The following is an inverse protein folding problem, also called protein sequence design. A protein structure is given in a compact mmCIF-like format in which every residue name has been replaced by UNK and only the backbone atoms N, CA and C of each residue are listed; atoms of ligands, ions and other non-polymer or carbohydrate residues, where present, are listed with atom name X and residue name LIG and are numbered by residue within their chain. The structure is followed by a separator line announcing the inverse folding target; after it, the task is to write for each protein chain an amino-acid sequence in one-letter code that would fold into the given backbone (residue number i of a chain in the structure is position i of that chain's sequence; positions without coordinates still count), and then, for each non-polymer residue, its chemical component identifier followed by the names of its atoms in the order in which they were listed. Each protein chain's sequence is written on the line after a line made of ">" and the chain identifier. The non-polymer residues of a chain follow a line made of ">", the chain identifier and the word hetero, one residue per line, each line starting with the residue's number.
data_IF_883778962342
#
_entry.id   IF_883778962342
#
_cell.length_a   1.000
_cell.length_b   1.000
_cell.length_c   1.000
_cell.angle_alpha   90.00
_cell.angle_beta   90.00
_cell.angle_gamma   90.00
#
_symmetry.space_group_name_H-M   'P 1'
#
loop_
_entity.id
_entity.type
_entity.pdbx_description
1 polymer ?
#
# COMPACT_ATOMS: atom_id res chain seq x y z
N UNK A 1 8.60 23.53 -2.77
CA UNK A 1 6.94 23.18 -2.35
C UNK A 1 7.14 21.83 -1.53
N UNK A 2 6.54 22.07 -0.20
CA UNK A 2 6.75 20.68 0.66
C UNK A 2 5.63 19.35 -0.25
N UNK A 3 5.83 18.50 -0.77
CA UNK A 3 4.61 17.84 -1.70
C UNK A 3 3.99 16.50 -0.11
N UNK A 4 3.53 18.06 0.16
CA UNK A 4 2.29 16.82 1.20
C UNK A 4 1.72 15.77 0.69
N UNK A 5 2.16 14.09 0.87
CA UNK A 5 1.32 13.01 0.40
C UNK A 5 0.24 13.37 1.20
N UNK A 6 -0.43 14.30 1.30
CA UNK A 6 -2.00 13.98 2.11
C UNK A 6 -3.34 14.63 1.07
N UNK A 7 -4.24 14.06 1.05
CA UNK A 7 -5.30 13.95 -0.25
C UNK A 7 -6.35 13.57 1.04
N UNK A 8 -7.48 14.35 0.63
CA UNK A 8 -8.96 14.28 1.11
C UNK A 8 -9.98 13.83 -0.07
N UNK A 9 -10.61 12.74 0.45
CA UNK A 9 -11.27 12.35 -0.62
C UNK A 9 -12.78 12.12 -0.41
N UNK A 10 -13.65 12.80 -1.03
CA UNK A 10 -15.25 12.52 -0.86
C UNK A 10 -15.87 11.99 -1.42
N UNK A 11 -16.22 11.41 -1.17
CA UNK A 11 -17.31 10.06 -1.90
C UNK A 11 -18.44 10.79 -2.45
N UNK A 12 -18.65 10.74 -3.42
CA UNK A 12 -20.38 11.38 -4.09
C UNK A 12 -20.91 10.12 -4.63
N UNK A 13 -22.28 10.48 -4.65
CA UNK A 13 -23.13 8.63 -5.00
C UNK A 13 -22.41 8.43 -6.49
N UNK A 14 -21.98 9.46 -7.10
CA UNK A 14 -21.69 8.69 -8.92
C UNK A 14 -19.66 8.38 -8.44
N UNK A 15 -18.98 8.72 -8.13
CA UNK A 15 -17.41 8.80 -7.82
C UNK A 15 -17.14 9.23 -6.68
N UNK A 16 -15.83 9.92 -6.65
CA UNK A 16 -14.78 10.52 -6.07
C UNK A 16 -14.60 11.95 -5.91
N UNK A 17 -14.78 13.07 -5.29
CA UNK A 17 -13.83 14.39 -5.31
C UNK A 17 -12.79 14.26 -4.43
N UNK A 18 -11.69 14.63 -5.26
CA UNK A 18 -10.21 14.87 -4.95
C UNK A 18 -9.48 15.72 -4.64
N UNK A 19 -9.41 16.12 -2.99
CA UNK A 19 -8.81 17.65 -2.60
C UNK A 19 -7.61 17.11 -2.65
N UNK A 20 -6.68 18.18 -2.86
CA UNK A 20 -5.45 18.58 -2.98
C UNK A 20 -5.08 18.91 -1.21
N UNK A 21 -3.46 18.51 -0.64
CA UNK A 21 -3.32 19.27 0.66
C UNK A 21 -3.36 20.87 0.49
N UNK A 22 -3.86 21.83 -0.36
CA UNK A 22 -3.87 23.39 -0.55
C UNK A 22 -5.10 23.42 -0.35
N UNK A 23 -5.87 22.44 -0.41
CA UNK A 23 -7.60 22.73 -0.91
C UNK A 23 -8.18 22.62 0.48
N UNK A 24 -7.68 21.99 1.69
CA UNK A 24 -8.29 21.60 3.20
C UNK A 24 -7.51 21.91 3.84
N UNK A 25 -7.81 22.00 5.46
CA UNK A 25 -7.19 21.69 6.72
C UNK A 25 -8.17 20.66 7.10
N UNK A 26 -7.11 20.03 7.62
CA UNK A 26 -7.85 19.18 8.61
C UNK A 26 -7.56 19.14 10.20
N UNK A 27 -8.21 19.18 11.34
CA UNK A 27 -7.66 19.45 12.73
C UNK A 27 -8.13 17.84 13.59
N UNK A 28 -6.99 17.69 14.10
CA UNK A 28 -7.20 16.13 14.49
C UNK A 28 -6.70 16.67 15.88
N UNK A 29 -7.36 15.14 17.34
CA UNK A 29 -7.15 14.95 18.52
C UNK A 29 -5.58 14.73 18.62
N UNK A 30 -4.93 14.18 19.84
CA UNK A 30 -3.74 13.67 19.97
C UNK A 30 -3.79 12.21 19.74
N UNK A 31 -4.81 11.07 19.43
CA UNK A 31 -4.92 10.04 19.09
C UNK A 31 -4.83 10.11 17.59
N UNK A 32 -4.84 11.31 17.03
CA UNK A 32 -5.27 11.31 15.33
C UNK A 32 -6.33 11.47 14.60
N UNK A 33 -7.63 11.07 15.46
CA UNK A 33 -9.21 11.10 15.33
C UNK A 33 -9.69 12.59 14.44
N UNK A 34 -10.16 12.61 13.79
CA UNK A 34 -10.21 13.72 12.74
C UNK A 34 -11.49 14.86 13.91
N UNK A 35 -11.11 16.15 13.76
CA UNK A 35 -12.23 16.89 14.67
C UNK A 35 -13.23 17.75 14.22
N UNK A 36 -12.35 18.12 12.72
CA UNK A 36 -12.51 19.40 11.95
C UNK A 36 -12.02 18.94 10.64
N UNK A 37 -12.72 19.16 9.68
CA UNK A 37 -12.19 19.54 7.94
C UNK A 37 -12.96 20.55 7.19
N UNK A 38 -12.24 21.36 6.99
CA UNK A 38 -12.27 22.79 6.40
C UNK A 38 -11.73 22.57 4.61
N UNK A 39 -12.49 23.01 3.67
CA UNK A 39 -12.18 22.75 2.24
C UNK A 39 -12.68 23.86 1.86
N UNK A 40 -11.52 24.53 1.02
CA UNK A 40 -11.67 26.07 0.44
C UNK A 40 -11.58 25.50 -1.19
N UNK A 41 -12.91 25.86 -1.78
CA UNK A 41 -13.20 25.62 -3.28
C UNK A 41 -13.61 27.15 -3.93
N UNK A 42 -13.32 27.33 -4.98
CA UNK A 42 -13.48 28.64 -5.76
C UNK A 42 -15.16 28.08 -6.36
N UNK A 43 -15.52 29.05 -6.21
CA UNK A 43 -17.04 28.19 -6.99
C UNK A 43 -17.57 29.56 -7.93
N UNK A 44 -17.94 28.98 -9.08
CA UNK A 44 -18.41 30.28 -9.81
C UNK A 44 -19.46 30.74 -9.92
N UNK A 45 -20.24 32.05 -10.15
CA UNK A 45 -21.76 32.20 -10.38
C UNK A 45 -22.55 31.25 -10.81
N UNK A 46 -22.24 30.36 -11.59
CA UNK A 46 -23.05 29.30 -12.26
C UNK A 46 -23.23 28.34 -11.63
N UNK A 47 -22.21 28.27 -11.02
CA UNK A 47 -22.11 26.63 -9.94
C UNK A 47 -23.21 26.73 -8.61
N UNK A 48 -23.23 28.13 -8.27
CA UNK A 48 -24.15 28.30 -7.02
C UNK A 48 -25.45 27.85 -7.31
N UNK A 49 -26.18 27.13 -6.35
CA UNK A 49 -27.69 26.82 -5.64
C UNK A 49 -27.91 27.74 -6.31
N UNK A 50 -29.67 28.22 -6.81
CA UNK A 50 -30.26 28.94 -6.18
C UNK A 50 -30.72 29.39 -5.35
N UNK A 51 -30.79 28.38 -4.05
CA UNK A 51 -30.59 28.91 -2.89
C UNK A 51 -29.66 30.06 -2.18
N UNK A 52 -28.23 29.40 -2.66
CA UNK A 52 -26.95 30.22 -2.52
C UNK A 52 -26.92 31.36 -2.84
N UNK A 53 -27.08 32.16 -4.57
CA UNK A 53 -27.77 32.84 -5.11
C UNK A 53 -28.49 33.71 -4.25
N UNK A 54 -29.66 33.17 -3.84
CA UNK A 54 -30.71 33.89 -2.64
C UNK A 54 -29.74 34.73 -1.66
N UNK A 55 -29.31 34.04 -0.18
CA UNK A 55 -28.49 33.85 0.66
C UNK A 55 -27.56 35.06 0.37
N UNK A 56 -26.81 34.89 -0.78
CA UNK A 56 -25.76 35.82 -0.90
C UNK A 56 -26.14 37.27 -1.90
N UNK A 57 -27.75 37.38 -2.39
CA UNK A 57 -27.97 38.82 -2.56
C UNK A 57 -28.06 38.82 -4.04
N UNK A 58 -27.45 37.74 -5.08
CA UNK A 58 -26.87 37.61 -6.10
C UNK A 58 -27.97 38.17 -7.16
N UNK A 59 -28.21 38.90 -7.95
CA UNK A 59 -28.77 39.29 -8.72
C UNK A 59 -28.27 38.54 -10.11
N UNK A 60 -29.36 37.64 -10.75
CA UNK A 60 -28.88 36.60 -11.38
C UNK A 60 -29.23 37.46 -13.09
N UNK A 61 -27.55 37.18 -13.65
CA UNK A 61 -27.45 37.78 -14.85
C UNK A 61 -27.92 36.75 -16.07
N UNK A 62 -28.40 37.53 -17.28
CA UNK A 62 -28.27 36.88 -18.59
C UNK A 62 -27.31 35.73 -18.93
N UNK A 63 -27.11 34.90 -20.01
CA UNK A 63 -25.97 33.85 -20.26
C UNK A 63 -25.24 34.84 -21.15
N UNK A 64 -25.91 35.76 -21.57
CA UNK A 64 -25.32 36.73 -22.60
C UNK A 64 -24.31 37.91 -22.30
N UNK A 65 -24.69 38.35 -20.98
CA UNK A 65 -24.08 39.20 -20.34
C UNK A 65 -22.90 38.71 -19.31
N UNK A 66 -22.91 37.47 -18.90
CA UNK A 66 -22.27 36.76 -18.45
C UNK A 66 -20.95 36.01 -19.58
N UNK A 67 -20.90 36.65 -20.50
CA UNK A 67 -19.82 35.83 -21.99
C UNK A 67 -19.60 37.57 -22.05
N UNK A 68 -20.25 38.24 -21.99
CA UNK A 68 -19.17 39.88 -22.43
C UNK A 68 -18.70 40.25 -21.18
N UNK A 69 -18.88 39.79 -19.45
CA UNK A 69 -18.17 40.27 -18.64
C UNK A 69 -17.48 39.31 -17.31
N UNK A 70 -16.56 39.42 -16.87
CA UNK A 70 -15.80 38.47 -16.11
C UNK A 70 -17.14 37.67 -15.44
N UNK A 71 -16.53 36.06 -15.16
CA UNK A 71 -17.35 35.44 -14.12
C UNK A 71 -17.25 36.05 -12.68
N UNK A 72 -18.02 35.96 -11.98
CA UNK A 72 -17.97 36.35 -10.29
C UNK A 72 -17.43 35.23 -10.13
N UNK A 73 -16.67 35.04 -9.41
CA UNK A 73 -15.76 33.83 -8.29
C UNK A 73 -16.02 34.21 -6.95
N UNK A 74 -16.74 33.17 -6.21
CA UNK A 74 -16.71 33.04 -4.95
C UNK A 74 -15.76 31.87 -3.80
N UNK A 75 -15.27 32.79 -2.89
CA UNK A 75 -14.68 31.37 -2.29
C UNK A 75 -15.88 30.86 -1.36
N UNK A 76 -15.80 29.16 -1.55
CA UNK A 76 -16.18 28.43 -0.92
C UNK A 76 -15.67 27.58 0.13
N UNK A 77 -16.44 27.78 1.41
CA UNK A 77 -16.13 26.73 2.81
C UNK A 77 -16.98 25.85 2.78
N UNK A 78 -16.44 24.72 2.50
CA UNK A 78 -16.76 23.39 3.45
C UNK A 78 -16.41 22.84 4.78
N UNK A 79 -17.25 23.28 5.95
CA UNK A 79 -17.15 22.57 7.11
C UNK A 79 -17.22 21.92 7.29
N UNK A 80 -16.72 20.38 8.11
CA UNK A 80 -17.18 19.32 8.50
C UNK A 80 -17.06 19.02 9.76
N UNK A 81 -17.67 18.76 10.55
CA UNK A 81 -17.14 18.67 11.98
C UNK A 81 -17.72 17.20 12.88
N UNK A 82 -17.04 16.97 13.53
CA UNK A 82 -17.65 15.87 14.98
C UNK A 82 -18.41 16.71 16.04
N UNK A 83 -19.78 16.65 16.10
CA UNK A 83 -20.82 17.05 17.18
C UNK A 83 -20.64 16.12 17.68
N UNK A 84 -20.11 16.39 19.30
CA UNK A 84 -19.56 14.97 20.98
C UNK A 84 -21.31 15.03 21.16
N UNK A 85 -22.30 15.67 21.20
CA UNK A 85 -23.00 15.94 21.80
C UNK A 85 -24.25 14.94 21.29
N UNK A 86 -24.01 15.33 20.01
CA UNK A 86 -25.22 14.44 18.88
C UNK A 86 -24.57 13.13 18.08
N UNK A 87 -23.03 12.85 18.09
CA UNK A 87 -22.72 11.57 18.48
C UNK A 87 -22.72 11.55 16.37
N UNK A 88 -22.84 13.02 15.54
CA UNK A 88 -22.73 12.87 14.47
C UNK A 88 -21.51 13.97 13.88
N UNK A 89 -21.43 13.40 12.47
CA UNK A 89 -20.40 14.85 11.39
C UNK A 89 -21.80 15.24 11.10
N UNK A 90 -21.20 16.75 11.21
CA UNK A 90 -21.96 18.12 10.59
C UNK A 90 -21.21 18.77 9.49
N UNK A 91 -21.93 18.95 8.24
CA UNK A 91 -21.26 19.07 7.30
C UNK A 91 -21.96 20.48 6.69
N UNK A 92 -21.76 21.30 6.29
CA UNK A 92 -22.46 22.54 5.95
C UNK A 92 -21.11 23.72 5.25
N UNK A 93 -21.99 24.19 3.77
CA UNK A 93 -20.60 25.03 2.86
C UNK A 93 -21.12 26.38 3.77
N UNK A 94 -20.32 27.85 3.77
CA UNK A 94 -20.24 28.58 3.69
C UNK A 94 -19.46 29.51 2.60
N UNK A 95 -20.08 30.85 2.12
CA UNK A 95 -19.65 31.96 1.69
C UNK A 95 -19.65 33.48 2.13
N UNK A 96 -18.31 33.82 2.87
CA UNK A 96 -18.24 35.11 3.40
C UNK A 96 -19.12 35.18 4.89
N UNK A 97 -18.89 34.22 5.44
CA UNK A 97 -19.54 33.91 6.51
C UNK A 97 -21.24 33.06 6.86
N UNK A 98 -21.77 33.16 5.26
CA UNK A 98 -23.15 32.53 5.50
C UNK A 98 -23.23 31.57 4.51
N UNK A 99 -24.36 31.05 5.48
CA UNK A 99 -24.55 29.67 5.55
C UNK A 99 -25.19 29.66 3.34
N UNK A 100 -24.88 28.99 2.57
CA UNK A 100 -25.25 28.80 1.58
C UNK A 100 -25.65 27.63 1.40
N UNK A 101 -26.08 26.50 2.11
CA UNK A 101 -26.62 25.13 2.27
C UNK A 101 -28.16 25.16 2.47
N UNK A 102 -29.09 24.49 2.02
CA UNK A 102 -30.33 24.73 2.66
C UNK A 102 -30.63 23.78 3.59
N UNK A 103 -30.00 22.31 3.89
CA UNK A 103 -29.98 21.82 5.39
C UNK A 103 -28.48 21.13 5.42
N UNK A 104 -28.34 21.08 6.72
CA UNK A 104 -26.55 20.70 7.23
C UNK A 104 -26.92 19.08 6.76
N UNK A 105 -25.68 18.65 6.33
CA UNK A 105 -25.41 17.36 5.93
C UNK A 105 -25.22 16.49 7.43
N UNK A 106 -26.02 15.75 7.77
CA UNK A 106 -25.45 15.09 9.15
C UNK A 106 -25.15 13.55 8.70
N UNK A 107 -24.49 12.86 8.98
CA UNK A 107 -23.27 11.43 8.89
C UNK A 107 -22.99 10.81 10.65
N UNK A 108 -23.78 9.40 10.20
CA UNK A 108 -23.25 8.85 11.21
C UNK A 108 -21.19 9.28 11.50
N UNK A 109 -21.01 8.07 13.16
CA UNK A 109 -19.71 8.12 13.14
C UNK A 109 -18.68 7.66 11.95
N UNK A 110 -18.73 6.30 11.27
CA UNK A 110 -18.59 5.41 10.66
C UNK A 110 -19.01 5.34 9.12
N UNK A 111 -19.80 6.76 8.53
CA UNK A 111 -20.62 7.35 7.35
C UNK A 111 -20.04 8.66 6.97
N UNK A 112 -18.94 8.88 7.52
CA UNK A 112 -18.72 10.08 7.03
C UNK A 112 -17.75 10.05 5.84
N UNK A 113 -18.64 11.20 4.36
CA UNK A 113 -17.81 11.11 3.15
C UNK A 113 -16.71 11.62 3.11
N UNK A 114 -16.30 12.67 3.78
CA UNK A 114 -15.41 12.97 3.73
C UNK A 114 -13.91 12.17 4.41
N UNK A 115 -12.92 11.48 3.76
CA UNK A 115 -11.56 10.86 3.99
C UNK A 115 -10.59 11.38 3.73
N UNK A 116 -10.02 12.16 5.21
CA UNK A 116 -8.83 12.71 5.18
C UNK A 116 -7.65 11.48 4.63
N UNK A 117 -6.91 10.97 4.05
CA UNK A 117 -6.05 10.01 3.84
C UNK A 117 -4.46 10.62 4.28
N UNK A 118 -3.55 9.59 5.06
CA UNK A 118 -1.83 10.37 5.03
C UNK A 118 -1.52 9.27 5.13
N UNK A 119 -0.26 9.57 4.40
CA UNK A 119 0.72 8.21 3.61
C UNK A 119 1.47 7.65 4.84
N UNK A 120 1.63 8.55 5.91
CA UNK A 120 2.30 8.00 7.10
C UNK A 120 1.72 8.76 8.43
N UNK A 121 1.36 8.75 9.85
CA UNK A 121 1.21 9.25 10.87
C UNK A 121 2.27 9.69 12.03
N UNK A 122 2.16 9.96 12.40
CA UNK A 122 2.68 10.60 13.47
C UNK A 122 1.80 11.54 14.30
N UNK A 123 2.62 11.17 16.04
CA UNK A 123 1.69 11.80 17.08
C UNK A 123 1.88 13.04 17.06
N UNK A 124 0.84 13.84 17.05
CA UNK A 124 0.81 15.34 17.19
C UNK A 124 0.89 16.17 15.87
N UNK A 125 0.69 15.45 14.83
CA UNK A 125 0.77 16.16 13.46
C UNK A 125 -0.91 15.72 13.14
N UNK A 126 -1.39 16.90 12.59
CA UNK A 126 -2.33 17.12 11.60
C UNK A 126 -2.38 16.23 10.47
N UNK A 127 -0.97 16.67 9.44
CA UNK A 127 -0.91 15.71 8.42
C UNK A 127 0.07 14.84 8.18
N UNK A 128 -0.11 13.67 7.36
CA UNK A 128 0.92 13.06 7.15
C UNK A 128 2.38 13.58 6.32
N UNK A 129 3.37 12.45 6.66
CA UNK A 129 4.82 12.99 5.97
C UNK A 129 4.54 12.07 3.97
N UNK A 130 4.74 12.90 3.24
CA UNK A 130 5.28 11.71 2.07
C UNK A 130 6.56 10.93 2.30
N UNK A 131 6.82 9.93 1.34
CA UNK A 131 7.94 8.74 1.05
C UNK A 131 8.97 9.89 0.64
N UNK A 132 8.64 11.21 -0.52
CA UNK A 132 9.26 11.65 -0.71
C UNK A 132 10.13 12.80 -0.15
N UNK A 133 9.39 12.95 1.29
CA UNK A 133 9.59 13.80 2.19
C UNK A 133 10.98 13.40 3.19
N UNK A 134 10.76 11.90 3.30
CA UNK A 134 11.63 10.84 3.82
C UNK A 134 12.82 10.76 3.23
N UNK A 135 12.92 10.85 1.72
CA UNK A 135 14.26 11.19 1.51
C UNK A 135 14.72 12.38 0.51
N UNK A 136 14.07 13.33 1.19
CA UNK A 136 14.48 15.01 0.56
C UNK A 136 15.92 15.05 0.52
N UNK A 137 16.78 14.98 1.38
CA UNK A 137 18.08 14.75 1.57
C UNK A 137 18.94 14.20 0.28
N UNK A 138 18.17 12.96 -0.14
CA UNK A 138 18.80 12.26 -1.06
C UNK A 138 18.68 12.91 -2.21
N UNK A 139 17.56 13.25 -2.50
CA UNK A 139 16.57 14.00 -3.71
C UNK A 139 17.50 15.21 -3.72
N UNK A 140 17.79 16.03 -2.76
CA UNK A 140 18.74 17.34 -2.92
C UNK A 140 20.15 17.28 -3.42
N UNK A 141 20.32 16.08 -3.03
CA UNK A 141 22.07 16.00 -3.12
C UNK A 141 22.13 15.44 -4.29
N UNK A 142 21.30 14.29 -4.59
CA UNK A 142 21.05 13.79 -6.32
C UNK A 142 20.86 15.41 -7.29
N UNK A 143 20.03 16.02 -7.39
CA UNK A 143 19.93 17.35 -7.96
C UNK A 143 21.19 17.83 -7.96
N UNK A 144 21.69 18.12 -7.22
CA UNK A 144 22.97 19.08 -6.98
C UNK A 144 24.12 18.15 -7.60
N UNK A 145 24.19 16.94 -7.60
CA UNK A 145 25.59 16.50 -7.91
C UNK A 145 25.10 16.17 -9.29
N UNK A 146 24.43 15.71 -9.72
CA UNK A 146 23.73 15.67 -11.32
C UNK A 146 23.43 17.57 -12.00
N UNK A 147 23.84 18.42 -11.46
CA UNK A 147 24.10 19.44 -12.11
C UNK A 147 25.51 19.52 -12.31
N UNK A 148 26.08 19.36 -11.14
CA UNK A 148 27.73 19.75 -11.26
C UNK A 148 27.94 18.88 -12.29
N UNK A 149 27.34 17.49 -11.93
CA UNK A 149 27.96 16.92 -13.34
C UNK A 149 27.97 17.36 -14.52
N UNK A 150 26.82 17.89 -14.92
CA UNK A 150 26.31 18.46 -16.51
C UNK A 150 26.98 19.64 -16.69
N UNK A 151 27.24 20.61 -15.68
CA UNK A 151 28.38 21.62 -15.73
C UNK A 151 30.03 21.28 -16.20
N UNK A 152 30.38 20.33 -15.25
CA UNK A 152 31.52 20.13 -15.61
C UNK A 152 31.72 19.09 -16.90
N UNK A 153 30.93 18.74 -17.56
CA UNK A 153 30.69 17.72 -18.77
C UNK A 153 30.45 18.66 -20.17
N UNK A 154 29.97 19.91 -19.87
CA UNK A 154 29.58 20.67 -20.57
C UNK A 154 31.56 21.71 -20.93
N UNK A 155 31.44 22.00 -19.49
CA UNK A 155 32.89 22.63 -19.64
C UNK A 155 33.96 21.47 -20.28
N UNK A 156 33.49 20.10 -20.14
CA UNK A 156 35.12 19.41 -20.74
C UNK A 156 34.71 19.72 -22.38
N UNK A 157 33.90 19.63 -22.71
CA UNK A 157 33.80 20.00 -24.73
C UNK A 157 34.23 20.86 -25.00
N UNK A 158 34.40 21.82 -24.01
CA UNK A 158 35.31 23.52 -24.18
C UNK A 158 36.70 23.23 -24.27
N UNK A 159 37.26 22.96 -25.27
CA UNK A 159 38.56 22.65 -25.98
C UNK A 159 39.44 24.17 -25.71
N UNK A 160 39.67 24.91 -25.02
CA UNK A 160 40.40 25.96 -25.40
C UNK A 160 42.08 25.76 -25.71
N UNK A 161 42.47 26.65 -27.31
CA UNK A 161 43.93 26.46 -27.73
C UNK A 161 44.35 27.26 -26.74
N UNK A 162 45.78 27.07 -26.02
CA UNK A 162 46.98 28.26 -25.75
C UNK A 162 48.40 28.27 -26.27
N UNK A 163 48.35 29.62 -26.57
CA UNK A 163 49.26 29.67 -27.37
C UNK A 163 50.72 30.23 -26.52
N UNK A 164 51.86 29.76 -26.62
CA UNK A 164 52.81 30.51 -25.94
C UNK A 164 53.17 32.21 -26.16
N UNK A 165 53.30 32.91 -25.37
CA UNK A 165 53.20 34.31 -25.64
C UNK A 165 53.90 34.73 -26.46
N UNK A 166 55.50 33.88 -26.83
CA UNK A 166 56.81 34.01 -27.33
C UNK A 166 56.90 33.07 -28.56
N UNK A 167 55.71 32.73 -28.31
CA UNK A 167 55.59 31.42 -29.85
C UNK A 167 55.69 32.72 -31.18
N UNK A 168 56.53 31.82 -31.90
CA UNK A 168 56.79 32.05 -33.79
C UNK A 168 55.73 32.06 -34.76
N UNK A 169 54.89 30.98 -34.41
CA UNK A 169 53.54 30.49 -34.99
C UNK A 169 52.61 30.91 -35.44
N UNK A 170 51.74 31.52 -36.22
CA UNK A 170 51.03 32.06 -37.02
C UNK A 170 49.94 31.29 -36.58
N UNK A 171 49.00 32.37 -35.75
CA UNK A 171 47.40 31.54 -35.24
C UNK A 171 46.75 31.66 -35.92
N UNK A 172 46.69 32.75 -36.89
CA UNK A 172 45.31 32.46 -38.06
C UNK A 172 45.26 31.57 -39.33
N UNK A 173 46.83 31.27 -39.27
CA UNK A 173 46.90 30.14 -40.10
C UNK A 173 46.75 28.64 -39.78
N UNK A 174 46.40 28.94 -38.37
CA UNK A 174 46.02 27.56 -37.87
C UNK A 174 44.54 27.25 -37.89
N UNK A 175 43.46 28.20 -38.29
CA UNK A 175 42.02 28.37 -38.31
C UNK A 175 41.69 28.04 -39.98
N UNK A 176 42.67 28.05 -40.29
CA UNK A 176 42.69 27.31 -42.00
C UNK A 176 42.24 26.51 -42.37
N UNK A 177 40.99 25.89 -42.76
CA UNK A 177 40.33 24.57 -42.83
C UNK A 177 41.49 23.59 -44.54
N UNK A 178 42.17 24.65 -45.09
CA UNK A 178 42.87 23.75 -46.07
C UNK A 178 43.78 22.69 -45.64
N UNK A 179 43.39 20.99 -45.73
CA UNK A 179 44.53 20.37 -45.31
C UNK A 179 45.79 20.34 -46.09
N UNK A 180 46.37 20.19 -45.15
CA UNK A 180 48.21 20.06 -45.52
C UNK A 180 49.10 21.06 -46.14
N UNK A 181 48.70 22.35 -45.50
CA UNK A 181 48.76 23.84 -44.97
C UNK A 181 50.23 23.38 -44.30
N UNK A 182 51.26 24.35 -44.90
CA UNK A 182 52.68 24.08 -43.62
C UNK A 182 52.79 25.27 -43.23
N UNK A 183 53.03 25.10 -41.86
CA UNK A 183 53.26 26.31 -40.66
C UNK A 183 54.83 25.83 -39.79
N UNK A 184 54.42 26.94 -40.17
CA UNK A 184 56.24 27.50 -39.34
C UNK A 184 56.02 27.88 -38.26
N UNK A 185 56.47 26.76 -37.05
CA UNK A 185 56.65 27.07 -35.72
C UNK A 185 57.08 25.51 -34.73
N UNK A 186 57.16 25.74 -33.77
CA UNK A 186 57.31 24.66 -32.82
C UNK A 186 55.63 23.82 -32.28
N UNK A 187 55.66 22.69 -32.27
CA UNK A 187 54.21 21.92 -31.92
C UNK A 187 54.16 21.85 -30.54
N UNK A 188 55.55 22.17 -29.87
CA UNK A 188 54.80 22.13 -28.35
C UNK A 188 54.74 23.59 -28.30
N UNK A 189 54.53 24.69 -29.22
CA UNK A 189 54.53 26.34 -28.48
C UNK A 189 53.06 26.27 -28.31
N UNK A 190 51.88 25.81 -28.75
CA UNK A 190 50.51 25.13 -28.91
C UNK A 190 49.98 24.24 -28.05
N UNK A 191 48.74 24.24 -26.96
CA UNK A 191 48.65 23.24 -26.40
C UNK A 191 47.04 23.06 -26.12
N UNK A 192 45.95 22.22 -26.30
CA UNK A 192 44.77 22.25 -25.72
C UNK A 192 45.10 22.15 -24.40
N UNK A 193 44.17 23.11 -23.92
CA UNK A 193 43.78 23.16 -22.59
C UNK A 193 42.58 22.48 -22.47
N UNK A 194 42.64 21.01 -22.46
CA UNK A 194 41.46 20.63 -21.92
C UNK A 194 40.77 21.07 -20.35
N UNK A 195 39.57 21.07 -20.25
CA UNK A 195 39.45 21.57 -18.65
C UNK A 195 38.41 20.06 -18.73
N UNK A 196 38.66 19.16 -17.42
CA UNK A 196 38.33 18.04 -17.25
C UNK A 196 38.81 16.93 -16.95
N UNK A 197 39.20 16.71 -15.40
CA UNK A 197 39.59 15.29 -15.19
C UNK A 197 38.45 14.17 -15.19
N UNK A 198 38.81 12.90 -16.17
CA UNK A 198 37.97 12.13 -16.01
C UNK A 198 37.94 11.47 -14.74
N UNK A 199 38.92 11.03 -13.61
CA UNK A 199 39.15 10.63 -12.64
C UNK A 199 37.65 11.37 -11.46
N UNK A 200 37.58 12.58 -11.67
CA UNK A 200 36.49 13.64 -11.29
C UNK A 200 35.04 13.61 -11.96
N UNK A 201 34.92 12.77 -13.05
CA UNK A 201 33.61 12.62 -13.80
C UNK A 201 33.48 11.54 -13.37
N UNK A 202 34.10 10.42 -13.76
CA UNK A 202 33.85 8.97 -12.55
C UNK A 202 33.66 8.88 -11.14
N UNK A 203 34.10 9.81 -10.07
CA UNK A 203 33.69 9.99 -8.76
C UNK A 203 32.35 10.50 -8.73
N UNK A 204 31.88 11.30 -9.68
CA UNK A 204 30.57 12.13 -9.14
C UNK A 204 29.65 10.83 -9.61
N UNK A 205 29.61 10.42 -11.10
CA UNK A 205 28.94 8.96 -12.02
C UNK A 205 28.39 7.99 -10.75
N UNK A 206 29.95 7.69 -9.82
CA UNK A 206 29.83 6.69 -8.77
C UNK A 206 28.91 6.82 -8.03
N UNK A 207 29.39 8.19 -7.50
CA UNK A 207 28.30 9.32 -6.11
C UNK A 207 26.97 9.18 -6.86
N UNK A 208 26.83 9.30 -7.82
CA UNK A 208 25.21 9.60 -8.33
C UNK A 208 24.55 7.86 -8.65
N UNK A 209 25.54 7.21 -8.90
CA UNK A 209 25.15 5.97 -8.65
C UNK A 209 24.76 5.10 -7.62
N UNK A 210 25.49 5.33 -6.77
CA UNK A 210 25.20 5.18 -5.18
C UNK A 210 23.79 5.62 -4.72
N UNK A 211 23.53 6.92 -4.93
CA UNK A 211 22.12 7.45 -4.77
C UNK A 211 21.20 6.78 -5.13
N UNK A 212 21.32 6.85 -6.49
CA UNK A 212 19.87 6.53 -7.41
C UNK A 212 19.86 4.99 -6.69
N UNK A 213 20.95 3.92 -6.59
CA UNK A 213 20.49 2.55 -6.38
C UNK A 213 19.80 2.88 -4.72
N UNK A 214 20.13 3.41 -3.86
CA UNK A 214 19.24 3.77 -2.86
C UNK A 214 17.98 4.56 -2.90
N UNK A 215 17.74 5.19 -3.62
CA UNK A 215 16.43 5.45 -3.99
C UNK A 215 15.43 4.63 -4.64
N UNK A 216 16.22 3.45 -5.69
CA UNK A 216 15.38 2.93 -6.61
C UNK A 216 14.85 1.42 -5.71
N UNK A 217 15.69 0.96 -4.61
CA UNK A 217 15.29 0.31 -3.48
C UNK A 217 13.78 1.17 -2.93
N UNK A 218 14.27 2.34 -2.49
CA UNK A 218 13.15 2.85 -1.38
C UNK A 218 11.82 2.96 -2.70
N UNK A 219 12.17 3.35 -3.35
CA UNK A 219 10.84 4.01 -4.54
C UNK A 219 10.17 2.55 -5.72
N UNK A 220 10.76 1.24 -5.17
CA UNK A 220 11.22 -0.26 -5.83
C UNK A 220 10.58 -0.43 -7.02
N UNK A 221 11.85 0.93 -7.55
CA UNK A 221 11.91 1.10 -8.80
C UNK A 221 12.83 -0.14 -9.05
N UNK A 222 12.29 -1.42 -10.34
CA UNK A 222 13.01 -2.01 -10.83
C UNK A 222 13.83 -1.91 -11.54
N UNK A 223 15.27 -1.76 -10.89
CA UNK A 223 16.65 -1.38 -11.66
C UNK A 223 16.80 -2.91 -12.14
N UNK A 224 17.09 -4.12 -11.37
CA UNK A 224 17.10 -5.33 -12.24
C UNK A 224 16.29 -6.27 -12.74
N UNK A 225 15.31 -5.88 -13.13
CA UNK A 225 13.89 -6.16 -13.79
C UNK A 225 15.50 -6.44 -15.00
N UNK A 226 15.84 -8.27 -15.26
CA UNK A 226 16.72 -8.34 -16.53
C UNK A 226 15.30 -8.04 -18.07
N UNK A 227 16.12 -7.42 -18.92
CA UNK A 227 15.59 -7.35 -20.12
C UNK A 227 14.99 -8.32 -20.91
N UNK A 228 15.03 -9.44 -19.77
CA UNK A 228 14.51 -11.17 -20.77
C UNK A 228 13.34 -11.13 -20.46
N UNK A 229 12.44 -11.72 -21.27
CA UNK A 229 10.39 -11.68 -21.49
C UNK A 229 10.44 -13.07 -20.90
N UNK A 230 11.10 -12.99 -19.26
CA UNK A 230 10.74 -14.30 -18.60
C UNK A 230 11.05 -13.96 -17.26
N UNK A 231 10.20 -13.29 -16.71
CA UNK A 231 9.75 -13.09 -15.20
C UNK A 231 9.34 -14.21 -14.40
N UNK A 232 10.68 -15.43 -13.97
CA UNK A 232 9.87 -16.36 -13.41
C UNK A 232 8.54 -16.06 -12.01
N UNK A 233 7.57 -16.71 -11.68
CA UNK A 233 6.50 -16.21 -11.08
C UNK A 233 7.22 -16.17 -9.56
N UNK A 234 8.31 -16.66 -9.24
CA UNK A 234 9.02 -16.43 -8.09
C UNK A 234 9.96 -15.23 -8.14
N UNK A 235 10.26 -14.74 -8.91
CA UNK A 235 10.42 -13.37 -8.88
C UNK A 235 9.76 -12.73 -8.48
N UNK A 236 8.13 -12.81 -9.37
CA UNK A 236 7.34 -11.57 -9.26
C UNK A 236 6.51 -11.73 -7.68
N UNK A 237 7.16 -12.99 -7.06
CA UNK A 237 6.60 -13.24 -5.63
C UNK A 237 7.62 -12.38 -4.50
N UNK A 238 8.58 -12.50 -5.19
CA UNK A 238 9.83 -12.23 -4.14
C UNK A 238 9.84 -10.26 -4.18
N UNK A 239 9.73 -9.70 -5.13
CA UNK A 239 9.09 -8.47 -5.48
C UNK A 239 7.94 -7.85 -4.43
N UNK A 240 7.19 -8.75 -4.99
CA UNK A 240 6.39 -8.27 -3.77
C UNK A 240 6.49 -8.76 -2.39
N UNK A 241 7.13 -9.49 -2.22
CA UNK A 241 7.78 -9.44 -0.61
C UNK A 241 8.31 -8.48 -0.37
N UNK A 242 9.29 -7.80 -1.51
CA UNK A 242 10.06 -6.87 -1.07
C UNK A 242 9.23 -5.38 -0.70
N UNK A 243 8.17 -5.38 -1.61
CA UNK A 243 7.63 -4.48 -1.73
C UNK A 243 6.29 -4.30 -0.42
N UNK A 244 6.17 -5.24 0.02
CA UNK A 244 5.48 -5.34 1.82
C UNK A 244 6.56 -5.58 2.85
N UNK A 245 7.54 -5.43 2.98
CA UNK A 245 8.82 -5.29 3.68
C UNK A 245 8.67 -3.73 3.99
N UNK A 246 8.90 -3.13 2.36
CA UNK A 246 9.31 -1.54 2.23
C UNK A 246 7.96 -0.88 2.66
N UNK A 247 6.88 -1.22 1.87
CA UNK A 247 5.66 -0.37 2.58
C UNK A 247 4.93 -0.88 3.09
N UNK A 248 4.85 -1.93 4.13
CA UNK A 248 4.17 -2.62 5.07
C UNK A 248 3.27 -1.91 5.93
N UNK A 249 3.91 -1.15 6.48
CA UNK A 249 3.31 0.06 7.40
C UNK A 249 3.01 0.95 7.00
N UNK A 250 2.92 1.30 5.31
CA UNK A 250 2.02 2.43 4.91
C UNK A 250 1.01 1.89 4.61
N UNK A 251 0.87 0.48 4.07
CA UNK A 251 -0.17 -0.29 3.23
C UNK A 251 -1.06 -0.91 4.60
N UNK A 252 -0.88 -0.99 5.65
CA UNK A 252 -1.46 -1.19 6.87
C UNK A 252 -2.15 0.07 7.47
N UNK A 253 -1.48 1.46 7.28
CA UNK A 253 -2.12 2.81 7.64
C UNK A 253 -3.37 3.20 7.01
N UNK A 254 -3.12 2.67 5.57
CA UNK A 254 -3.71 3.28 4.14
C UNK A 254 -5.46 2.35 4.28
N UNK A 255 -5.07 1.07 5.09
CA UNK A 255 -6.14 -0.14 5.41
C UNK A 255 -7.24 0.56 6.60
N UNK A 256 -6.53 0.85 7.56
CA UNK A 256 -7.39 1.91 8.54
C UNK A 256 -7.86 2.67 8.42
N UNK A 257 -7.22 3.92 7.22
CA UNK A 257 -7.42 5.08 7.23
C UNK A 257 -8.10 5.79 5.87
N UNK A 258 -8.56 4.69 5.13
CA UNK A 258 -9.18 4.75 3.58
C UNK A 258 -9.71 4.02 3.32
N UNK A 259 -9.19 2.19 3.59
CA UNK A 259 -10.07 1.04 2.95
C UNK A 259 -11.35 0.59 4.10
N UNK A 260 -10.71 0.78 5.08
CA UNK A 260 -12.30 0.77 6.21
C UNK A 260 -13.21 1.69 6.63
N UNK A 261 -12.65 3.08 6.40
CA UNK A 261 -14.02 3.59 6.34
C UNK A 261 -14.74 3.83 4.88
N UNK A 262 -13.89 3.44 3.49
CA UNK A 262 -14.79 3.18 2.34
C UNK A 262 -15.79 1.64 2.46
N UNK A 263 -15.43 0.82 2.79
CA UNK A 263 -15.95 -0.22 3.62
C UNK A 263 -17.28 -0.08 4.19
N UNK A 264 -17.44 0.53 4.96
CA UNK A 264 -18.39 1.30 5.43
C UNK A 264 -19.19 2.35 5.13
N UNK A 265 -19.06 2.94 3.83
CA UNK A 265 -19.98 3.68 2.91
C UNK A 265 -20.57 3.12 1.75
N UNK A 266 -19.40 1.93 1.47
CA UNK A 266 -19.66 1.11 -0.07
C UNK A 266 -21.14 0.40 0.76
N UNK A 267 -20.68 -0.23 1.83
CA UNK A 267 -21.61 -1.19 2.60
C UNK A 267 -23.77 -0.05 2.82
N UNK A 268 -23.27 1.10 2.92
CA UNK A 268 -24.32 1.55 3.08
C UNK A 268 -24.90 2.02 1.98
N UNK A 269 -24.01 2.17 0.87
CA UNK A 269 -24.56 2.35 -0.95
C UNK A 269 -24.76 0.99 -1.26
N UNK A 270 -24.92 -0.02 -1.03
CA UNK A 270 -25.43 -1.35 -1.53
C UNK A 270 -26.73 -1.23 -0.71
N UNK A 271 -26.88 -1.11 0.63
CA UNK A 271 -28.28 -1.82 1.13
C UNK A 271 -27.82 -0.49 3.04
N UNK A 272 -28.61 0.12 2.79
CA UNK A 272 -28.70 1.31 3.75
C UNK A 272 -29.44 0.61 4.94
N UNK A 273 -30.32 -0.75 5.15
CA UNK A 273 -30.87 -1.08 6.54
C UNK A 273 -29.36 -1.40 7.32
N UNK A 274 -28.82 -2.68 6.04
CA UNK A 274 -27.38 -3.22 6.76
C UNK A 274 -26.56 -2.47 7.15
N UNK A 275 -26.16 -1.15 6.44
CA UNK A 275 -25.26 -0.22 6.49
C UNK A 275 -25.07 0.53 7.95
N UNK A 276 -26.71 0.99 8.14
CA UNK A 276 -26.88 1.83 9.21
C UNK A 276 -26.92 0.66 10.52
N UNK A 277 -27.24 -0.61 10.58
CA UNK A 277 -26.78 -1.45 11.62
C UNK A 277 -25.58 -2.07 11.37
N UNK A 278 -24.43 -1.88 10.34
CA UNK A 278 -23.28 -1.87 10.42
C UNK A 278 -22.73 -0.95 11.23
N UNK A 279 -22.79 0.46 10.79
CA UNK A 279 -22.28 1.67 11.31
C UNK A 279 -22.95 2.03 13.10
N UNK A 280 -23.68 1.42 13.55
CA UNK A 280 -24.08 1.42 14.47
C UNK A 280 -23.62 0.05 15.44
N UNK A 281 -22.65 -0.62 14.58
CA UNK A 281 -22.55 -1.59 15.69
C UNK A 281 -23.39 -2.79 15.85
N UNK A 282 -24.34 -2.97 15.55
CA UNK A 282 -25.31 -3.56 15.51
C UNK A 282 -24.79 -5.00 14.99
N UNK A 283 -24.11 -5.19 13.80
CA UNK A 283 -23.40 -6.33 12.58
C UNK A 283 -21.89 -5.82 12.74
N UNK A 284 -21.37 -6.48 13.59
CA UNK A 284 -19.95 -6.66 13.78
C UNK A 284 -19.19 -7.48 12.58
N UNK A 285 -18.78 -6.37 11.62
CA UNK A 285 -18.24 -6.84 10.65
C UNK A 285 -16.80 -6.80 10.49
N UNK A 286 -16.21 -8.07 10.65
CA UNK A 286 -14.42 -7.81 10.08
C UNK A 286 -14.29 -7.72 8.87
N UNK A 287 -14.05 -6.39 8.77
CA UNK A 287 -13.91 -5.82 8.11
C UNK A 287 -11.79 -6.53 7.46
N UNK A 288 -11.52 -7.37 6.82
CA UNK A 288 -9.94 -7.77 6.69
C UNK A 288 -9.77 -6.91 5.11
N UNK A 289 -8.80 -6.19 5.99
CA UNK A 289 -8.52 -5.12 5.30
C UNK A 289 -6.84 -5.65 4.70
N UNK A 290 -5.72 -4.90 3.83
CA UNK A 290 -4.89 -5.18 3.54
C UNK A 290 -3.94 -6.21 3.51
N UNK A 291 -2.90 -6.59 3.98
CA UNK A 291 -2.01 -7.80 3.87
C UNK A 291 -2.75 -8.89 4.39
N UNK A 292 -3.68 -9.14 4.83
CA UNK A 292 -4.36 -10.24 5.88
C UNK A 292 -6.02 -10.44 4.67
N UNK A 293 -5.82 -10.41 3.59
CA UNK A 293 -6.65 -10.53 2.88
C UNK A 293 -5.93 -10.88 1.65
N UNK A 294 -4.72 -10.94 1.82
CA UNK A 294 -3.91 -11.74 0.81
C UNK A 294 -3.43 -12.93 1.37
N UNK A 295 -3.53 -12.96 2.75
CA UNK A 295 -2.85 -14.38 3.53
C UNK A 295 -3.89 -15.01 3.27
N UNK A 296 -5.36 -15.51 2.53
CA UNK A 296 -5.52 -16.67 2.26
C UNK A 296 -4.88 -17.65 1.48
N UNK A 297 -4.40 -17.01 0.72
CA UNK A 297 -3.58 -17.70 -0.26
C UNK A 297 -1.86 -17.77 0.43
N UNK A 298 -1.65 -16.85 1.71
CA UNK A 298 -0.17 -17.35 2.19
C UNK A 298 -0.94 -18.37 3.23
N UNK A 299 -2.10 -18.37 3.80
CA UNK A 299 -2.57 -19.35 4.77
C UNK A 299 -2.41 -21.07 3.75
N UNK A 300 -2.66 -20.91 2.56
CA UNK A 300 -2.69 -22.42 2.13
C UNK A 300 -1.50 -22.92 2.17
N UNK A 301 -0.52 -21.65 1.79
CA UNK A 301 0.94 -21.71 1.61
C UNK A 301 1.57 -22.82 3.09
N UNK A 302 1.11 -22.00 3.95
CA UNK A 302 1.26 -22.58 5.50
C UNK A 302 0.95 -23.71 5.67
N UNK A 303 0.17 -24.05 5.60
CA UNK A 303 -0.69 -25.54 5.89
C UNK A 303 -0.06 -26.43 4.57
N UNK A 304 0.42 -25.79 3.52
CA UNK A 304 1.09 -27.39 2.87
C UNK A 304 2.61 -27.37 3.49
N UNK A 305 2.86 -26.48 3.91
CA UNK A 305 4.63 -26.56 4.18
C UNK A 305 4.69 -27.01 5.85
N UNK A 306 3.40 -26.39 6.75
CA UNK A 306 3.44 -28.00 8.11
C UNK A 306 2.84 -29.10 7.41
N UNK A 307 2.30 -29.38 6.46
CA UNK A 307 1.85 -30.47 6.30
C UNK A 307 3.05 -31.32 5.99
N UNK A 308 4.15 -30.94 5.09
CA UNK A 308 5.35 -31.05 4.46
C UNK A 308 6.49 -31.21 5.63
N UNK A 309 6.30 -30.11 6.60
CA UNK A 309 6.94 -30.60 7.97
C UNK A 309 6.76 -31.40 8.95
N UNK A 310 5.46 -31.53 8.75
CA UNK A 310 4.67 -32.28 9.98
C UNK A 310 4.99 -33.99 9.78
N UNK A 311 4.84 -34.23 8.10
CA UNK A 311 4.74 -35.23 7.65
C UNK A 311 6.25 -36.02 7.71
N UNK A 312 7.43 -35.57 7.80
CA UNK A 312 9.11 -35.61 8.13
C UNK A 312 9.40 -35.84 9.37
N UNK A 313 8.66 -35.06 10.33
CA UNK A 313 9.01 -35.16 11.92
C UNK A 313 8.45 -35.85 12.64
N UNK A 314 6.76 -36.27 12.34
CA UNK A 314 6.07 -37.17 13.21
C UNK A 314 6.82 -38.37 13.29
N UNK A 315 7.11 -39.24 11.88
CA UNK A 315 7.63 -40.44 11.90
C UNK A 315 8.85 -41.14 12.72
N UNK A 316 9.52 -39.37 11.95
CA UNK A 316 10.67 -39.81 13.12
C UNK A 316 11.33 -39.77 14.52
N UNK A 317 10.14 -38.85 15.23
CA UNK A 317 9.63 -38.82 16.71
C UNK A 317 9.56 -39.79 17.29
N UNK A 318 8.51 -40.54 16.41
CA UNK A 318 7.80 -41.79 16.75
C UNK A 318 8.53 -42.53 17.03
N UNK A 319 9.60 -42.49 15.78
CA UNK A 319 10.71 -43.95 16.07
C UNK A 319 11.60 -43.50 16.82
N UNK A 320 12.15 -42.05 17.68
CA UNK A 320 13.26 -42.29 18.47
C UNK A 320 12.70 -42.50 19.82
N UNK A 321 11.37 -42.10 20.57
CA UNK A 321 10.71 -42.81 21.31
C UNK A 321 9.47 -42.88 21.16
N UNK A 322 8.31 -43.64 21.71
CA UNK A 322 7.16 -43.96 22.20
C UNK A 322 6.99 -42.37 23.05
N UNK A 323 7.86 -41.52 23.66
CA UNK A 323 7.86 -40.73 25.21
C UNK A 323 6.85 -39.56 24.01
N UNK A 324 6.72 -39.27 22.62
CA UNK A 324 6.51 -37.95 22.34
C UNK A 324 5.07 -37.92 21.90
N UNK A 325 4.31 -37.14 22.50
CA UNK A 325 2.94 -36.47 21.98
C UNK A 325 2.50 -36.28 21.01
N UNK A 326 1.78 -36.99 19.80
CA UNK A 326 1.95 -36.31 18.56
C UNK A 326 0.99 -34.91 18.34
N UNK A 327 0.22 -34.83 19.18
CA UNK A 327 -0.48 -34.19 18.75
C UNK A 327 -0.69 -32.57 20.05
N UNK A 328 0.04 -32.33 20.69
CA UNK A 328 0.88 -31.51 21.30
C UNK A 328 1.96 -30.89 20.20
N UNK A 329 2.71 -31.63 19.63
CA UNK A 329 3.60 -31.52 18.63
C UNK A 329 3.10 -30.52 17.22
N UNK A 330 1.75 -31.55 16.71
CA UNK A 330 1.33 -30.54 15.66
C UNK A 330 0.32 -29.36 16.29
N UNK A 331 -0.07 -29.03 17.12
CA UNK A 331 -0.25 -27.53 17.52
C UNK A 331 0.76 -26.96 17.82
N UNK A 332 1.67 -27.22 18.36
CA UNK A 332 2.69 -26.26 18.97
C UNK A 332 3.41 -25.98 17.46
N UNK A 333 3.10 -27.38 16.12
CA UNK A 333 4.10 -26.48 15.05
C UNK A 333 2.57 -25.43 14.26
N UNK A 334 1.84 -25.94 14.44
CA UNK A 334 0.29 -25.23 13.92
C UNK A 334 0.69 -23.66 14.66
N UNK A 335 0.91 -23.27 15.52
CA UNK A 335 0.78 -22.18 16.74
C UNK A 335 2.28 -21.47 16.01
N UNK A 336 3.59 -22.09 15.48
CA UNK A 336 5.10 -21.98 14.75
C UNK A 336 4.38 -20.98 13.33
N UNK A 337 3.54 -21.40 12.74
CA UNK A 337 3.32 -21.33 11.35
C UNK A 337 1.45 -20.49 11.55
N UNK A 338 1.41 -19.98 12.62
CA UNK A 338 0.17 -18.90 12.72
C UNK A 338 -0.93 -19.68 12.15
N UNK A 339 -1.07 -20.55 12.21
CA UNK A 339 -2.36 -21.65 11.73
C UNK A 339 -3.58 -21.58 12.75
N UNK A 340 -4.98 -21.28 12.40
CA UNK A 340 -5.62 -21.51 13.36
C UNK A 340 -6.79 -22.87 13.26
N UNK A 341 -6.50 -23.36 14.50
CA UNK A 341 -7.03 -24.32 14.81
C UNK A 341 -8.62 -24.62 14.29
N UNK A 342 -9.59 -23.92 13.31
CA UNK A 342 -10.55 -24.29 13.13
C UNK A 342 -10.70 -25.75 12.24
N UNK A 343 -9.75 -26.70 11.60
CA UNK A 343 -10.04 -28.00 11.04
C UNK A 343 -9.76 -28.52 12.14
N UNK A 344 -9.32 -28.70 13.20
CA UNK A 344 -9.25 -29.56 14.32
C UNK A 344 -10.89 -29.99 14.76
N UNK A 345 -11.26 -30.87 15.07
CA UNK A 345 -11.87 -31.41 15.48
C UNK A 345 -12.14 -30.70 17.08
N UNK A 346 -13.16 -30.41 17.72
CA UNK A 346 -13.26 -29.92 18.82
C UNK A 346 -13.23 -31.11 20.00
N UNK A 347 -12.79 -30.99 21.34
CA UNK A 347 -12.69 -31.89 22.46
C UNK A 347 -14.45 -32.38 22.23
N UNK A 348 -15.48 -32.03 22.00
CA UNK A 348 -16.65 -32.58 22.04
C UNK A 348 -17.10 -33.53 20.69
N UNK A 349 -16.28 -32.94 20.03
CA UNK A 349 -16.61 -33.78 18.65
C UNK A 349 -15.66 -35.08 18.71
N UNK A 350 -14.46 -34.63 18.95
CA UNK A 350 -13.58 -35.79 18.74
C UNK A 350 -14.15 -37.21 19.57
N UNK A 351 -14.84 -36.84 20.76
CA UNK A 351 -14.85 -37.73 21.92
C UNK A 351 -16.23 -38.24 21.63
N UNK A 352 -17.09 -37.93 20.77
CA UNK A 352 -18.20 -39.05 20.23
C UNK A 352 -17.78 -39.46 19.05
N UNK A 353 -16.68 -39.13 18.10
CA UNK A 353 -16.11 -39.65 17.06
C UNK A 353 -15.13 -40.95 17.96
N UNK A 354 -14.78 -40.69 18.92
CA UNK A 354 -14.03 -41.86 19.96
C UNK A 354 -15.53 -42.88 20.54
N UNK A 355 -16.78 -42.24 20.84
CA UNK A 355 -17.48 -42.89 21.56
C UNK A 355 -18.22 -43.83 20.13
N UNK A 356 -18.38 -43.49 19.02
CA UNK A 356 -18.84 -43.83 17.68
C UNK A 356 -18.02 -45.10 17.69
N UNK A 357 -16.67 -44.89 17.27
CA UNK A 357 -15.54 -45.94 16.57
C UNK A 357 -15.43 -46.82 17.96
N UNK A 358 -15.73 -46.55 18.86
CA UNK A 358 -15.43 -47.90 20.34
C UNK A 358 -17.10 -48.84 20.04
N UNK A 359 -18.40 -48.16 20.29
CA UNK A 359 -19.13 -48.75 19.44
C UNK A 359 -19.20 -49.87 18.40
N UNK A 360 -18.18 -49.27 17.09
CA UNK A 360 -18.29 -49.60 16.36
C UNK A 360 -17.17 -50.99 16.26
N UNK A 361 -16.40 -51.02 16.91
CA UNK A 361 -15.40 -51.64 17.19
C UNK A 361 -15.95 -52.92 18.03
N UNK A 362 -16.81 -52.85 19.02
CA UNK A 362 -17.50 -53.64 19.92
C UNK A 362 -18.32 -54.26 19.16
N UNK A 363 -19.23 -53.76 18.04
CA UNK A 363 -19.82 -54.29 17.23
C UNK A 363 -19.19 -54.99 16.24
N UNK A 364 -18.42 -55.27 15.82
CA UNK A 364 -17.32 -56.10 14.91
C UNK A 364 -16.85 -57.38 15.96
N UNK A 365 -16.38 -56.92 17.03
CA UNK A 365 -15.86 -57.74 18.07
C UNK A 365 -17.11 -58.86 18.31
N UNK A 366 -18.08 -58.52 18.93
CA UNK A 366 -19.10 -59.07 19.04
C UNK A 366 -19.92 -60.39 17.87
N UNK A 367 -19.80 -59.57 15.95
CA UNK A 367 -20.09 -60.25 15.13
C UNK A 367 -19.09 -61.23 15.20
N UNK A 368 -17.87 -60.96 15.21
CA UNK A 368 -16.74 -62.18 15.01
C UNK A 368 -16.54 -63.52 15.82
N UNK A 369 -17.05 -63.21 17.52
CA UNK A 369 -16.98 -64.26 19.06
C UNK A 369 -18.64 -64.71 18.19
N UNK A 370 -19.78 -64.40 17.90
CA UNK A 370 -20.72 -65.26 16.73
C UNK A 370 -20.52 -66.10 16.24
N UNK A 371 -19.86 -65.63 14.82
CA UNK A 371 -19.19 -66.21 13.88
C UNK A 371 -18.37 -67.55 14.69
N UNK A 372 -17.44 -67.30 15.56
CA UNK A 372 -16.90 -68.19 15.87
C UNK A 372 -17.44 -69.25 16.77
N UNK A 373 -18.45 -69.20 17.68
CA UNK A 373 -19.48 -69.40 17.67
C UNK A 373 -20.35 -70.42 17.72
N UNK A 374 -20.60 -70.00 16.75
CA UNK A 374 -21.47 -71.01 15.62
C UNK A 374 -20.56 -72.11 14.76
N UNK A 375 -19.35 -71.94 14.48
CA UNK A 375 -18.79 -72.84 14.20
C UNK A 375 -18.29 -74.01 15.17
N UNK A 376 -17.77 -73.54 16.40
CA UNK A 376 -17.59 -74.56 17.44
C UNK A 376 -18.92 -74.99 18.06
N UNK A 377 -19.90 -74.83 17.71
CA UNK A 377 -21.37 -75.56 18.04
C UNK A 377 -21.55 -76.32 17.05
N UNK A 378 -21.20 -76.45 15.74
CA UNK A 378 -21.36 -77.21 14.32
C UNK A 378 -20.23 -78.28 14.89
N UNK A 379 -19.26 -78.24 15.15
CA UNK A 379 -18.00 -79.08 15.42
C UNK A 379 -18.79 -80.37 16.64
N UNK A 380 -19.34 -79.43 17.56
CA UNK A 380 -19.59 -80.15 18.61
C UNK A 380 -20.67 -81.02 18.64
N UNK A 381 -21.93 -80.10 17.59
CA UNK A 381 -22.81 -81.44 16.95
C UNK A 381 -22.42 -82.81 16.06
N UNK A 382 -21.27 -82.27 15.47
CA UNK A 382 -20.77 -83.55 14.46
C UNK A 382 -20.20 -84.74 15.57
N UNK A 383 -19.38 -83.84 17.19
CA UNK A 383 -18.79 -85.08 17.65
C UNK A 383 -19.93 -85.86 18.48
N UNK A 384 -20.79 -85.51 19.04
CA UNK A 384 -21.97 -86.07 19.63
C UNK A 384 -22.73 -87.07 18.75
N UNK A 385 -23.21 -86.35 17.47
CA UNK A 385 -23.74 -87.64 16.07
C UNK A 385 -22.67 -88.83 16.01
N UNK A 386 -21.71 -89.07 16.54
CA UNK A 386 -20.28 -90.27 16.13
C UNK A 386 -20.46 -91.80 17.11
N UNK A 387 -21.10 -91.01 18.74
CA UNK A 387 -21.58 -92.45 19.62
C UNK A 387 -23.03 -92.55 19.15
N UNK A 388 -23.74 -93.36 18.21
CA UNK A 388 -24.55 -94.73 18.23
C UNK A 388 -24.26 -95.40 17.76
#
# INVERSE_FOLDING_TARGET
>A
KMTHLNTLLERTPTGFNVYSALDYVVDRDLEGNVRAIVIKQIAKEEDLTAYAKQQLNIIERSYLEIQDTTSREFEMYTLVYWDKQQQLWISGQYIDDIPVHEEEGKASKNLCPYIPVRWSARSGEWFGRGQVEMFAGDFLKLSALSRALADYEDGSTNVKVVVSPNSSMDVDKLDDPESGLVILGEPNEIQALEFGQYQKIQALQQSINTIVQRLSTAFMLGLNQRQGERVTAYEVQLQAQDAEITLGGVYSLLSQSLHLPLAYLLCYELDKDVGAAVAAGEINVQIITGVQALSRNAELQQWVQLTQELGLIIPTLKQVSPRFNTDKIIERFMLGHGVNNEFLYTPQEMQAILEQQQQQLQQTQYQERTINSQDALVEASQELGGLS
#
